data_IF_219370727252
#
_entry.id   IF_219370727252
#
_cell.length_a   1.000
_cell.length_b   1.000
_cell.length_c   1.000
_cell.angle_alpha   90.00
_cell.angle_beta   90.00
_cell.angle_gamma   90.00
#
_symmetry.space_group_name_H-M   'P 1'
#
loop_
_entity.id
_entity.type
_entity.pdbx_description
1 polymer ?
#
# COMPACT_ATOMS: atom_id res chain seq x y z
N UNK A 1 12.24 -0.92 -6.83
CA UNK A 1 11.65 0.19 -5.76
C UNK A 1 10.25 0.09 -5.44
N UNK A 2 10.34 -0.54 -4.19
CA UNK A 2 8.96 -1.28 -3.79
C UNK A 2 8.23 0.05 -3.67
N UNK A 3 6.96 -0.76 -3.73
CA UNK A 3 5.56 0.68 -3.39
C UNK A 3 5.46 1.21 -2.31
N UNK A 4 6.07 1.02 -0.96
CA UNK A 4 6.14 1.13 0.08
C UNK A 4 6.90 2.44 0.01
N UNK A 5 7.91 2.55 -0.99
CA UNK A 5 9.12 3.77 -1.16
C UNK A 5 8.43 4.77 -1.71
N UNK A 6 7.55 4.46 -3.11
CA UNK A 6 6.87 5.72 -3.58
C UNK A 6 5.53 6.36 -2.57
N UNK A 7 4.82 5.44 -1.79
CA UNK A 7 4.24 6.02 -0.88
C UNK A 7 4.74 7.01 0.33
N UNK A 8 5.58 6.65 0.90
CA UNK A 8 6.28 7.68 1.27
C UNK A 8 6.81 8.61 0.78
N UNK A 9 7.73 9.08 -0.62
CA UNK A 9 7.88 10.12 -0.88
C UNK A 9 6.46 10.76 -1.62
N UNK A 10 5.53 10.25 -1.86
CA UNK A 10 4.48 11.00 -2.05
C UNK A 10 4.01 11.90 -0.28
N UNK A 11 3.92 11.17 0.55
CA UNK A 11 3.29 11.70 1.68
C UNK A 11 4.79 12.69 1.79
N UNK A 12 5.67 12.83 1.77
CA UNK A 12 7.01 13.58 2.14
C UNK A 12 6.87 14.47 1.03
N UNK A 13 5.87 14.57 -0.44
CA UNK A 13 5.91 15.65 -1.23
C UNK A 13 4.57 16.39 -0.92
N UNK A 14 3.67 15.94 -0.07
CA UNK A 14 2.77 16.84 0.49
C UNK A 14 3.30 16.87 1.95
N UNK A 15 4.10 17.30 2.67
CA UNK A 15 4.45 18.22 3.37
C UNK A 15 4.18 17.06 4.74
N UNK A 16 3.63 15.72 4.43
CA UNK A 16 3.61 14.63 5.29
C UNK A 16 4.82 14.07 6.36
N UNK A 17 5.26 14.10 7.42
CA UNK A 17 6.09 13.01 8.37
C UNK A 17 6.08 12.11 7.21
N UNK A 18 7.40 11.54 7.19
CA UNK A 18 7.72 10.13 6.62
C UNK A 18 7.37 9.25 8.04
N UNK A 19 6.64 8.39 7.96
CA UNK A 19 6.29 7.52 8.45
C UNK A 19 7.14 6.07 8.54
N UNK A 20 7.71 6.46 9.92
CA UNK A 20 8.63 4.98 10.16
C UNK A 20 8.06 3.92 9.43
N UNK A 21 9.28 2.65 9.13
CA UNK A 21 8.60 1.53 8.85
C UNK A 21 8.32 0.69 9.28
N UNK A 22 7.39 -0.20 8.46
CA UNK A 22 6.73 -1.38 9.53
C UNK A 22 7.50 -2.07 9.96
N UNK A 23 7.87 -2.08 11.22
CA UNK A 23 9.12 -3.29 11.67
C UNK A 23 9.98 -2.08 12.65
N UNK A 24 10.35 -1.01 12.67
CA UNK A 24 11.66 -0.26 13.25
C UNK A 24 10.68 -0.62 14.57
N UNK A 25 11.31 -0.93 15.81
CA UNK A 25 11.07 -1.00 16.70
C UNK A 25 10.65 0.61 17.74
N UNK A 26 9.71 0.51 18.67
CA UNK A 26 9.22 1.64 19.41
C UNK A 26 10.02 2.60 19.88
N UNK A 27 10.55 3.99 20.05
CA UNK A 27 11.74 4.48 21.08
C UNK A 27 11.15 3.62 22.17
N UNK A 28 12.51 3.56 22.68
CA UNK A 28 12.62 3.04 24.61
C UNK A 28 12.06 5.00 24.80
N UNK A 29 11.29 4.97 25.24
CA UNK A 29 10.78 6.21 26.29
C UNK A 29 11.89 6.40 27.85
N UNK A 30 13.03 6.76 27.68
CA UNK A 30 13.36 6.86 29.12
C UNK A 30 12.73 6.81 30.18
N UNK A 31 12.72 6.85 31.45
CA UNK A 31 11.84 6.93 32.60
C UNK A 31 12.40 7.60 33.44
N UNK A 32 11.72 8.84 33.87
CA UNK A 32 12.37 10.15 34.67
C UNK A 32 12.75 9.17 35.89
N UNK A 33 14.24 9.67 36.22
CA UNK A 33 15.08 9.11 37.14
C UNK A 33 16.18 10.41 37.62
N UNK A 34 15.57 10.53 38.76
CA UNK A 34 16.06 11.68 39.43
C UNK A 34 17.29 11.71 39.86
N UNK A 35 18.45 12.92 39.80
CA UNK A 35 19.87 12.58 40.29
C UNK A 35 19.91 12.28 42.03
N UNK A 36 19.82 11.60 42.54
CA UNK A 36 20.08 10.75 43.99
C UNK A 36 21.10 11.77 45.02
N UNK A 37 20.60 11.42 46.20
CA UNK A 37 21.31 12.86 46.78
C UNK A 37 22.12 11.59 47.53
N UNK A 38 23.42 12.17 48.18
CA UNK A 38 24.64 11.16 48.62
C UNK A 38 24.44 11.09 49.87
N UNK A 39 23.25 10.54 50.51
CA UNK A 39 22.88 10.29 51.83
C UNK A 39 24.26 10.02 53.01
N UNK A 40 25.53 9.15 52.26
CA UNK A 40 26.54 9.21 53.10
C UNK A 40 27.30 9.83 53.03
N UNK A 41 27.33 10.84 52.20
CA UNK A 41 28.38 12.12 52.41
C UNK A 41 28.13 13.38 53.04
N UNK A 42 25.96 13.64 53.12
CA UNK A 42 25.69 14.80 53.53
C UNK A 42 25.90 13.54 54.96
N UNK A 43 25.55 12.84 55.35
CA UNK A 43 25.95 12.46 57.16
C UNK A 43 27.15 12.83 57.53
N UNK A 44 27.62 12.76 56.81
CA UNK A 44 29.47 13.15 57.51
C UNK A 44 29.93 14.26 57.42
N UNK A 45 28.68 15.70 56.01
CA UNK A 45 28.74 16.55 56.14
C UNK A 45 28.45 17.24 57.56
N UNK A 46 27.87 16.47 57.73
CA UNK A 46 26.70 17.01 59.28
C UNK A 46 27.45 16.66 60.01
N UNK A 47 27.76 15.42 60.36
CA UNK A 47 28.97 15.05 61.42
C UNK A 47 30.00 16.31 61.38
N UNK A 48 30.89 16.39 60.69
CA UNK A 48 31.96 17.26 60.36
C UNK A 48 31.53 18.62 61.15
N UNK A 49 30.43 19.35 60.63
CA UNK A 49 30.35 20.35 60.93
C UNK A 49 29.62 20.25 62.75
N UNK A 50 28.81 19.25 63.11
CA UNK A 50 28.59 19.47 64.70
C UNK A 50 29.51 19.24 65.31
N UNK A 51 31.03 18.59 64.89
CA UNK A 51 32.52 18.31 65.40
C UNK A 51 32.96 19.98 65.49
N UNK A 52 32.79 20.79 64.62
CA UNK A 52 32.85 22.03 64.44
C UNK A 52 32.28 23.22 64.99
N UNK A 53 31.77 22.92 65.79
CA UNK A 53 30.93 23.83 66.01
C UNK A 53 30.33 23.65 67.83
N UNK A 54 30.90 22.12 68.05
CA UNK A 54 30.85 21.93 69.58
C UNK A 54 31.41 22.67 70.66
N UNK A 55 32.63 23.48 70.45
CA UNK A 55 33.50 24.44 71.80
C UNK A 55 32.57 25.21 71.62
N UNK A 56 31.78 26.26 71.03
CA UNK A 56 30.35 27.37 71.18
C UNK A 56 29.36 26.99 70.96
N UNK A 57 28.81 25.80 71.09
CA UNK A 57 27.18 25.40 71.24
C UNK A 57 26.55 25.63 72.50
N UNK A 58 25.44 27.08 72.51
CA UNK A 58 24.91 27.15 72.98
C UNK A 58 23.30 27.15 73.08
N UNK A 59 22.54 27.09 73.57
CA UNK A 59 21.05 27.26 73.17
C UNK A 59 20.34 27.68 72.29
N UNK A 60 21.53 29.02 71.91
CA UNK A 60 21.06 30.05 70.74
C UNK A 60 21.20 29.44 69.69
N UNK A 61 22.78 28.81 69.44
CA UNK A 61 23.35 28.34 68.01
C UNK A 61 22.81 27.30 67.56
N UNK A 62 21.82 26.30 68.66
CA UNK A 62 21.59 24.75 67.68
C UNK A 62 20.61 24.87 66.83
N UNK A 63 19.88 26.13 66.53
CA UNK A 63 18.97 26.57 65.60
C UNK A 63 19.78 26.53 64.13
N UNK A 64 21.05 26.99 64.42
CA UNK A 64 22.03 27.09 62.97
C UNK A 64 21.63 26.43 62.09
N UNK A 65 22.05 25.29 62.82
CA UNK A 65 22.42 23.79 61.39
C UNK A 65 21.13 23.16 61.40
N UNK A 66 19.96 23.15 62.19
CA UNK A 66 18.78 23.14 61.41
C UNK A 66 18.12 24.35 60.21
N UNK A 67 18.60 25.47 60.17
CA UNK A 67 18.16 25.74 59.19
C UNK A 67 19.32 25.84 57.90
N UNK A 68 20.77 25.74 58.23
CA UNK A 68 21.49 24.97 57.11
C UNK A 68 20.52 23.98 56.15
N UNK A 69 20.63 22.81 57.31
CA UNK A 69 20.20 21.02 56.79
C UNK A 69 18.58 21.84 55.83
N UNK A 70 18.04 22.66 56.52
CA UNK A 70 16.24 23.34 55.66
C UNK A 70 16.76 23.76 54.49
N UNK A 71 17.89 24.36 54.36
CA UNK A 71 18.47 24.90 52.97
C UNK A 71 19.05 23.87 52.09
N UNK A 72 19.09 22.81 52.59
CA UNK A 72 19.76 21.99 51.91
C UNK A 72 19.05 20.82 51.43
N UNK A 73 17.35 21.13 52.15
CA UNK A 73 16.64 20.12 52.03
C UNK A 73 15.68 21.04 50.69
N UNK A 74 15.73 22.14 50.71
CA UNK A 74 14.94 23.08 50.09
C UNK A 74 15.63 23.23 48.67
N UNK A 75 16.68 23.22 48.66
CA UNK A 75 18.17 23.16 47.66
C UNK A 75 17.33 21.84 46.64
N UNK A 76 17.70 20.56 47.50
CA UNK A 76 17.70 19.20 46.96
C UNK A 76 15.97 19.20 46.66
N UNK A 77 14.93 19.66 46.70
CA UNK A 77 13.67 19.62 46.44
C UNK A 77 13.37 20.72 44.82
N UNK A 78 13.81 22.00 45.40
CA UNK A 78 14.32 22.56 43.69
C UNK A 78 14.57 21.44 42.99
N UNK A 79 16.25 21.25 43.19
CA UNK A 79 16.81 20.18 41.79
C UNK A 79 15.85 18.97 41.32
N UNK A 80 15.11 18.59 42.07
CA UNK A 80 14.29 17.33 41.62
C UNK A 80 13.02 18.21 40.88
N UNK A 81 12.39 19.19 40.96
CA UNK A 81 11.64 19.53 40.72
C UNK A 81 11.77 20.58 39.32
N UNK A 82 13.22 20.85 39.20
CA UNK A 82 14.04 21.56 37.84
C UNK A 82 14.36 20.41 36.98
N UNK A 83 14.68 19.28 37.19
CA UNK A 83 14.60 17.78 36.84
C UNK A 83 13.55 17.08 36.06
N UNK A 84 12.18 17.65 37.05
CA UNK A 84 11.28 16.80 36.55
C UNK A 84 10.35 17.85 35.18
N UNK A 85 10.67 19.52 35.52
CA UNK A 85 9.95 19.92 34.54
C UNK A 85 10.84 20.59 33.33
N UNK A 86 12.44 20.12 33.21
CA UNK A 86 12.64 19.14 31.93
C UNK A 86 12.28 18.01 31.47
N UNK A 87 12.63 17.36 31.83
CA UNK A 87 12.04 15.98 31.62
C UNK A 87 10.60 15.97 31.31
N UNK A 88 8.90 16.86 31.73
CA UNK A 88 7.96 16.87 31.09
C UNK A 88 8.62 18.32 30.25
N UNK A 89 9.17 19.01 29.77
CA UNK A 89 9.21 19.56 29.14
C UNK A 89 9.29 18.80 27.29
N UNK A 90 10.61 18.06 27.89
CA UNK A 90 10.98 17.08 26.96
C UNK A 90 10.07 15.60 26.18
N UNK A 91 9.18 15.34 27.59
CA UNK A 91 8.51 13.99 26.49
C UNK A 91 7.08 15.39 26.37
N UNK A 92 6.80 16.56 26.88
CA UNK A 92 5.74 17.12 26.15
C UNK A 92 6.13 17.52 24.91
N UNK A 93 7.29 17.75 24.72
CA UNK A 93 7.43 18.35 22.86
C UNK A 93 7.34 16.96 22.11
N UNK A 94 8.13 16.20 22.57
CA UNK A 94 7.54 15.02 21.88
C UNK A 94 6.36 13.74 21.34
N UNK A 95 5.28 14.36 22.48
CA UNK A 95 3.79 14.22 22.67
C UNK A 95 2.92 15.15 21.45
N UNK A 96 3.56 16.51 21.84
CA UNK A 96 3.02 17.77 20.59
C UNK A 96 3.39 17.33 19.17
N UNK A 97 4.70 16.65 18.90
CA UNK A 97 4.88 16.47 17.27
C UNK A 97 4.43 15.31 16.87
N UNK A 98 3.25 14.63 18.09
CA UNK A 98 2.92 12.94 17.64
C UNK A 98 1.55 13.12 17.00
N UNK A 99 1.16 14.18 18.19
CA UNK A 99 -0.63 14.70 17.92
C UNK A 99 -0.89 15.01 16.20
N UNK A 100 -0.05 16.18 15.22
CA UNK A 100 -0.28 15.85 13.71
C UNK A 100 -0.40 14.83 12.74
N UNK A 101 1.17 14.08 13.58
CA UNK A 101 1.31 12.44 12.99
C UNK A 101 -0.28 11.55 13.13
N UNK A 102 -0.34 11.45 14.27
CA UNK A 102 -1.60 10.65 14.71
C UNK A 102 -2.83 10.71 13.84
N UNK A 103 -3.20 12.41 13.90
CA UNK A 103 -4.34 13.38 12.76
C UNK A 103 -3.92 13.02 11.46
N UNK A 104 -2.83 12.92 10.75
CA UNK A 104 -2.81 12.28 9.71
C UNK A 104 -2.92 11.06 9.36
N UNK A 105 -2.29 10.07 10.20
CA UNK A 105 -3.00 8.51 10.11
C UNK A 105 -4.06 8.57 9.86
N UNK A 106 -5.14 9.28 10.99
CA UNK A 106 -6.44 8.82 11.05
C UNK A 106 -7.31 9.29 9.45
N UNK A 107 -6.55 10.70 9.42
CA UNK A 107 -6.96 11.04 7.45
C UNK A 107 -7.43 10.00 6.97
N UNK A 108 -5.69 9.55 6.87
CA UNK A 108 -5.20 8.36 5.69
C UNK A 108 -6.16 7.48 5.76
N UNK A 109 -5.85 6.49 7.04
CA UNK A 109 -6.95 5.00 7.28
C UNK A 109 -8.40 5.54 6.74
N UNK A 110 -9.34 6.98 7.27
CA UNK A 110 -10.57 7.19 6.27
C UNK A 110 -10.71 7.08 5.26
N UNK A 111 -9.75 7.62 4.70
CA UNK A 111 -9.46 7.69 3.32
C UNK A 111 -9.67 6.31 2.59
N UNK A 112 -8.70 5.33 2.82
CA UNK A 112 -8.52 3.95 2.56
C UNK A 112 -9.90 3.58 3.10
N UNK A 113 -10.14 3.59 4.05
CA UNK A 113 -11.86 3.02 4.21
C UNK A 113 -13.00 3.22 3.68
N UNK A 114 -12.74 4.38 2.95
CA UNK A 114 -13.49 4.97 1.87
C UNK A 114 -13.60 4.24 0.44
N UNK A 115 -11.91 4.08 0.01
CA UNK A 115 -12.15 3.64 -1.67
C UNK A 115 -12.13 2.25 -1.25
N UNK A 116 -11.97 1.40 0.12
CA UNK A 116 -12.25 0.23 0.35
C UNK A 116 -13.74 -0.30 0.20
N UNK A 117 -14.82 0.65 0.56
CA UNK A 117 -15.95 0.68 0.18
C UNK A 117 -16.34 0.94 -1.05
N UNK A 118 -15.69 1.81 -1.71
CA UNK A 118 -15.89 2.19 -3.17
C UNK A 118 -15.80 0.84 -4.04
N UNK A 119 -14.48 0.00 -3.61
CA UNK A 119 -14.04 -1.07 -4.10
C UNK A 119 -14.52 -2.25 -3.79
N UNK A 120 -15.65 -2.59 -2.92
CA UNK A 120 -16.46 -2.73 -2.49
C UNK A 120 -18.14 -3.29 -3.24
N UNK A 121 -18.35 -2.01 -3.26
CA UNK A 121 -19.32 -1.71 -4.31
C UNK A 121 -19.18 -1.94 -6.01
N UNK A 122 -17.95 -1.75 -6.10
CA UNK A 122 -17.54 -1.89 -7.63
C UNK A 122 -17.40 -3.78 -7.35
N UNK A 123 -16.85 -3.98 -6.64
CA UNK A 123 -16.62 -5.95 -7.14
C UNK A 123 -18.28 -6.49 -6.98
N UNK A 124 -18.83 -6.15 -6.09
CA UNK A 124 -20.34 -6.69 -5.90
C UNK A 124 -21.02 -6.22 -7.03
N UNK A 125 -20.81 -4.93 -7.58
CA UNK A 125 -22.14 -4.89 -8.83
C UNK A 125 -21.47 -5.20 -10.38
N UNK A 126 -19.90 -5.95 -10.24
CA UNK A 126 -19.59 -6.80 -10.65
C UNK A 126 -19.94 -7.96 -10.78
N UNK A 127 -19.85 -8.58 -9.76
CA UNK A 127 -20.24 -9.86 -9.51
C UNK A 127 -21.94 -10.21 -9.25
N UNK A 128 -22.71 -9.11 -9.77
CA UNK A 128 -24.27 -9.12 -9.86
C UNK A 128 -24.75 -9.55 -11.41
N UNK A 129 -23.45 -8.54 -12.15
CA UNK A 129 -24.01 -8.66 -13.72
C UNK A 129 -23.06 -9.69 -13.96
N UNK A 130 -21.79 -10.72 -13.43
CA UNK A 130 -20.99 -11.98 -13.69
C UNK A 130 -22.37 -12.94 -13.64
N UNK A 131 -23.13 -13.26 -12.52
CA UNK A 131 -23.95 -13.96 -11.89
C UNK A 131 -25.32 -13.62 -12.59
N UNK A 132 -25.50 -12.84 -13.22
CA UNK A 132 -26.20 -12.13 -13.97
C UNK A 132 -28.09 -12.24 -12.90
N UNK A 133 -27.77 -11.84 -11.79
CA UNK A 133 -29.04 -11.46 -10.60
C UNK A 133 -29.45 -9.96 -11.02
N UNK A 134 -30.54 -9.82 -11.87
CA UNK A 134 -30.71 -8.82 -12.53
C UNK A 134 -31.95 -8.37 -10.96
N UNK A 135 -30.75 -6.81 -11.03
CA UNK A 135 -31.85 -5.81 -10.43
C UNK A 135 -33.43 -6.04 -10.42
N UNK A 136 -34.03 -5.84 -9.10
CA UNK A 136 -35.85 -6.18 -9.39
C UNK A 136 -35.81 -4.86 -10.05
N UNK A 137 -36.56 -4.86 -11.26
CA UNK A 137 -37.53 -3.91 -12.40
C UNK A 137 -38.57 -3.61 -11.46
N UNK A 138 -38.52 -2.31 -10.20
CA UNK A 138 -39.53 -1.91 -9.55
C UNK A 138 -40.46 -2.13 -10.54
N UNK A 139 -41.82 -2.76 -10.14
CA UNK A 139 -43.13 -3.82 -10.94
C UNK A 139 -44.08 -2.69 -11.94
N UNK A 140 -43.96 -1.60 -12.37
CA UNK A 140 -44.72 -1.38 -13.09
C UNK A 140 -45.01 -1.95 -13.91
N UNK A 141 -45.53 -2.86 -14.68
CA UNK A 141 -46.82 -3.12 -15.59
C UNK A 141 -46.16 -4.07 -16.46
N UNK A 142 -46.55 -5.47 -16.00
CA UNK A 142 -47.36 -6.07 -17.56
C UNK A 142 -46.46 -6.35 -18.61
N UNK A 143 -45.69 -7.58 -18.36
CA UNK A 143 -45.07 -8.30 -19.59
C UNK A 143 -43.35 -9.27 -19.36
N UNK A 144 -44.30 -10.39 -19.19
CA UNK A 144 -43.56 -11.58 -19.05
C UNK A 144 -41.87 -11.54 -18.52
N UNK A 145 -41.48 -11.33 -17.54
CA UNK A 145 -40.35 -10.55 -16.90
C UNK A 145 -39.16 -11.89 -16.90
N UNK A 146 -39.13 -12.75 -17.53
CA UNK A 146 -38.64 -14.37 -16.98
C UNK A 146 -37.14 -13.93 -17.01
N UNK A 147 -36.80 -15.17 -16.27
CA UNK A 147 -35.44 -15.01 -16.51
C UNK A 147 -34.49 -15.61 -17.53
N UNK A 148 -33.56 -15.09 -18.29
CA UNK A 148 -32.30 -15.49 -19.05
C UNK A 148 -32.58 -17.00 -19.03
N UNK A 149 -32.97 -17.72 -19.81
CA UNK A 149 -32.92 -19.13 -19.38
C UNK A 149 -31.43 -19.42 -19.17
N UNK A 150 -30.81 -20.42 -18.78
CA UNK A 150 -29.63 -20.77 -18.40
C UNK A 150 -29.05 -21.35 -20.37
N UNK A 151 -27.99 -21.40 -20.44
CA UNK A 151 -27.50 -21.09 -21.88
C UNK A 151 -28.22 -20.10 -22.95
N UNK A 152 -28.74 -19.02 -22.19
CA UNK A 152 -29.17 -17.96 -22.71
C UNK A 152 -27.64 -17.09 -23.30
N UNK A 153 -28.29 -16.42 -24.13
CA UNK A 153 -27.18 -15.14 -24.97
C UNK A 153 -26.69 -14.29 -23.68
N UNK A 154 -26.46 -14.13 -22.59
CA UNK A 154 -25.73 -13.67 -21.67
C UNK A 154 -24.35 -14.34 -21.17
N UNK A 155 -23.31 -13.34 -20.66
CA UNK A 155 -22.41 -13.80 -20.50
C UNK A 155 -21.80 -14.54 -19.11
N UNK A 156 -23.00 -15.27 -18.68
CA UNK A 156 -23.39 -15.37 -17.12
C UNK A 156 -23.26 -17.39 -17.12
N UNK A 157 -21.75 -17.70 -17.26
CA UNK A 157 -21.45 -18.64 -17.66
C UNK A 157 -20.83 -19.15 -15.44
N UNK A 158 -21.15 -19.85 -14.62
CA UNK A 158 -20.48 -19.79 -13.45
C UNK A 158 -18.81 -20.28 -13.57
N UNK A 159 -19.15 -21.59 -14.60
CA UNK A 159 -17.56 -22.38 -14.70
C UNK A 159 -16.88 -20.97 -15.55
N UNK A 160 -17.04 -19.69 -15.69
CA UNK A 160 -15.43 -18.53 -16.18
C UNK A 160 -15.32 -17.95 -14.74
N UNK A 161 -16.14 -18.24 -13.92
CA UNK A 161 -15.26 -18.16 -12.47
C UNK A 161 -14.17 -19.12 -12.35
N UNK A 162 -13.65 -20.49 -12.88
CA UNK A 162 -13.02 -21.20 -12.32
C UNK A 162 -11.71 -20.96 -13.03
N UNK A 163 -11.23 -19.63 -13.70
CA UNK A 163 -9.89 -19.67 -14.35
C UNK A 163 -9.95 -20.03 -15.92
N UNK A 164 -8.65 -19.49 -16.73
CA UNK A 164 -8.88 -19.69 -18.03
C UNK A 164 -9.10 -21.47 -18.41
N UNK A 165 -9.63 -22.40 -18.43
CA UNK A 165 -9.33 -23.53 -18.94
C UNK A 165 -7.97 -23.71 -20.12
N UNK A 166 -8.29 -25.19 -20.31
CA UNK A 166 -6.81 -25.47 -21.07
C UNK A 166 -7.59 -25.00 -22.71
N UNK A 167 -8.66 -25.23 -22.79
CA UNK A 167 -9.09 -25.19 -24.08
C UNK A 167 -8.98 -23.38 -24.95
N UNK A 168 -9.11 -22.60 -23.58
CA UNK A 168 -8.57 -21.03 -24.10
C UNK A 168 -7.07 -20.93 -24.76
N UNK A 169 -6.23 -21.54 -24.26
CA UNK A 169 -4.70 -21.84 -24.72
C UNK A 169 -4.73 -22.71 -25.69
N UNK A 170 -5.78 -23.91 -26.10
CA UNK A 170 -5.47 -24.61 -27.58
C UNK A 170 -5.95 -23.68 -28.34
N UNK A 171 -7.32 -22.87 -28.22
CA UNK A 171 -7.57 -22.01 -29.50
C UNK A 171 -6.20 -21.21 -29.85
N UNK A 172 -5.76 -20.39 -28.67
CA UNK A 172 -4.60 -19.79 -28.90
C UNK A 172 -3.13 -19.97 -29.84
N UNK A 173 -3.16 -21.39 -29.31
CA UNK A 173 -2.19 -22.60 -30.17
C UNK A 173 -2.41 -22.46 -31.92
N UNK A 174 -3.64 -22.72 -31.98
CA UNK A 174 -4.23 -23.19 -33.19
C UNK A 174 -4.52 -21.57 -34.14
N UNK A 175 -4.22 -20.73 -33.08
CA UNK A 175 -4.49 -19.23 -34.41
C UNK A 175 -2.78 -18.83 -34.66
N UNK A 176 -1.86 -19.35 -33.47
CA UNK A 176 -0.41 -18.82 -34.01
C UNK A 176 0.05 -20.18 -34.81
N UNK A 177 -0.27 -21.14 -35.08
CA UNK A 177 -0.48 -22.14 -36.12
C UNK A 177 -0.87 -21.37 -37.44
N UNK A 178 -1.91 -20.88 -37.21
CA UNK A 178 -2.96 -20.26 -38.73
C UNK A 178 -1.97 -18.82 -39.20
N UNK A 179 -1.90 -18.02 -38.22
CA UNK A 179 -0.78 -16.78 -38.40
C UNK A 179 0.25 -17.11 -39.38
N UNK A 180 1.19 -18.65 -38.85
CA UNK A 180 2.38 -18.86 -39.27
C UNK A 180 1.78 -19.71 -40.67
N UNK A 181 1.09 -20.13 -41.05
CA UNK A 181 0.33 -20.70 -42.55
C UNK A 181 0.15 -19.52 -43.02
N UNK A 182 -0.56 -18.16 -42.56
CA UNK A 182 -1.08 -17.16 -43.28
C UNK A 182 0.14 -16.37 -43.99
N UNK A 183 1.54 -16.56 -43.32
CA UNK A 183 2.62 -15.61 -43.46
C UNK A 183 3.70 -16.32 -44.41
N UNK A 184 3.55 -17.82 -44.31
CA UNK A 184 3.99 -18.24 -45.15
C UNK A 184 3.46 -18.29 -47.31
N UNK A 185 1.89 -18.21 -46.87
CA UNK A 185 1.51 -17.90 -48.40
C UNK A 185 1.31 -16.20 -48.77
N UNK A 186 1.52 -15.47 -47.91
CA UNK A 186 1.50 -13.84 -48.09
C UNK A 186 3.25 -13.98 -48.62
N UNK A 187 4.01 -14.43 -48.03
CA UNK A 187 5.31 -14.32 -48.50
C UNK A 187 5.52 -14.94 -50.07
N UNK A 188 5.07 -16.05 -50.27
CA UNK A 188 4.81 -16.38 -51.50
C UNK A 188 4.70 -15.31 -52.78
N UNK A 189 3.26 -14.62 -52.14
CA UNK A 189 3.30 -13.59 -53.12
C UNK A 189 3.61 -12.23 -53.24
N UNK A 190 4.44 -11.66 -51.93
CA UNK A 190 4.86 -10.93 -52.42
C UNK A 190 6.03 -10.53 -52.99
N UNK A 191 7.16 -12.03 -52.70
CA UNK A 191 7.68 -12.39 -53.49
C UNK A 191 7.99 -12.32 -55.13
N UNK A 192 6.93 -13.03 -55.31
CA UNK A 192 5.94 -12.78 -56.91
C UNK A 192 5.44 -11.12 -57.42
N UNK A 193 5.23 -10.46 -55.98
CA UNK A 193 4.87 -8.91 -56.55
C UNK A 193 6.87 -7.81 -56.94
N UNK A 194 7.64 -8.63 -55.98
CA UNK A 194 8.78 -7.25 -55.43
C UNK A 194 9.70 -8.44 -55.69
N UNK A 195 10.23 -9.09 -57.26
CA UNK A 195 10.92 -10.27 -56.89
C UNK A 195 12.81 -9.56 -56.81
N UNK A 196 12.93 -8.72 -56.98
CA UNK A 196 14.20 -7.60 -56.70
C UNK A 196 14.16 -7.11 -55.07
N UNK A 197 13.33 -7.19 -54.63
CA UNK A 197 13.61 -6.95 -52.99
C UNK A 197 14.13 -8.01 -51.97
N UNK A 198 15.06 -7.88 -51.15
CA UNK A 198 15.68 -7.87 -50.24
C UNK A 198 14.60 -8.64 -49.30
N UNK A 199 14.83 -10.64 -48.65
CA UNK A 199 14.15 -10.96 -48.21
C UNK A 199 13.58 -10.52 -46.50
N UNK A 200 14.30 -10.11 -46.06
CA UNK A 200 13.80 -9.33 -44.71
C UNK A 200 12.56 -7.80 -44.88
N UNK A 201 12.60 -7.33 -46.39
CA UNK A 201 11.67 -6.35 -46.42
C UNK A 201 10.32 -6.86 -46.55
N UNK A 202 10.20 -7.93 -47.27
CA UNK A 202 9.45 -8.80 -47.61
C UNK A 202 8.57 -9.47 -46.65
N UNK A 203 9.74 -10.10 -45.61
CA UNK A 203 8.98 -10.72 -44.50
C UNK A 203 8.44 -9.41 -43.72
N UNK A 204 8.90 -8.32 -43.44
CA UNK A 204 8.43 -7.75 -42.62
C UNK A 204 7.22 -6.81 -43.14
N UNK A 205 7.11 -7.21 -44.25
CA UNK A 205 5.78 -6.61 -45.16
C UNK A 205 4.42 -7.56 -45.13
N UNK A 206 5.18 -8.61 -45.00
CA UNK A 206 3.99 -10.24 -44.77
C UNK A 206 3.60 -9.95 -43.34
N UNK A 207 4.41 -9.78 -42.67
CA UNK A 207 4.23 -9.80 -41.01
C UNK A 207 3.51 -8.56 -40.82
N UNK A 208 3.64 -7.78 -41.04
CA UNK A 208 2.51 -6.47 -40.97
C UNK A 208 1.28 -6.79 -41.12
N UNK A 209 0.95 -7.02 -42.92
CA UNK A 209 0.41 -7.68 -43.42
C UNK A 209 -0.85 -8.82 -42.67
N UNK A 210 -0.27 -9.99 -42.30
CA UNK A 210 -0.96 -10.51 -41.49
C UNK A 210 -1.29 -10.61 -40.22
N UNK A 211 -0.48 -9.52 -39.24
CA UNK A 211 -1.45 -8.97 -37.87
C UNK A 211 -2.33 -8.12 -38.27
N UNK A 212 -2.39 -7.29 -39.60
CA UNK A 212 -3.63 -6.59 -39.65
C UNK A 212 -4.92 -7.19 -40.08
N UNK A 213 -4.66 -8.29 -41.25
CA UNK A 213 -6.03 -9.28 -41.13
C UNK A 213 -6.29 -9.78 -40.33
N UNK A 214 -5.58 -10.87 -39.48
CA UNK A 214 -5.62 -11.27 -37.92
C UNK A 214 -6.33 -10.49 -37.16
N UNK A 215 -5.75 -9.71 -37.14
CA UNK A 215 -6.01 -8.23 -36.24
C UNK A 215 -7.91 -7.62 -36.31
N UNK A 216 -8.35 -7.48 -37.89
CA UNK A 216 -9.44 -7.13 -38.57
C UNK A 216 -10.69 -8.18 -37.95
N UNK A 217 -10.30 -9.53 -38.43
CA UNK A 217 -11.02 -10.66 -38.13
C UNK A 217 -11.70 -11.07 -36.55
N UNK A 218 -10.63 -10.81 -35.55
CA UNK A 218 -10.72 -10.95 -34.27
C UNK A 218 -11.01 -10.02 -33.67
N UNK A 219 -11.27 -8.54 -34.06
CA UNK A 219 -11.92 -7.61 -33.88
C UNK A 219 -13.75 -7.83 -34.51
N UNK A 220 -13.81 -8.15 -35.52
CA UNK A 220 -15.11 -8.37 -36.29
C UNK A 220 -15.50 -9.40 -35.18
N UNK A 221 -15.30 -10.33 -34.54
CA UNK A 221 -15.68 -11.71 -33.82
C UNK A 221 -16.08 -10.80 -32.27
N UNK A 222 -14.90 -9.86 -31.43
CA UNK A 222 -15.30 -9.13 -30.39
C UNK A 222 -16.55 -8.08 -30.58
N UNK A 223 -16.57 -7.20 -31.89
CA UNK A 223 -18.01 -6.85 -31.76
C UNK A 223 -18.97 -7.88 -32.06
N UNK A 224 -18.95 -8.76 -32.61
CA UNK A 224 -20.15 -9.25 -33.08
C UNK A 224 -20.83 -10.28 -31.35
N UNK A 225 -19.77 -10.62 -30.96
CA UNK A 225 -19.98 -10.64 -29.47
C UNK A 225 -20.65 -9.57 -28.47
N UNK A 226 -20.16 -8.72 -28.42
CA UNK A 226 -20.77 -7.49 -27.98
C UNK A 226 -22.20 -6.73 -28.44
N UNK A 227 -22.05 -7.16 -29.83
CA UNK A 227 -23.25 -6.74 -30.56
C UNK A 227 -24.54 -7.93 -29.88
N UNK A 228 -24.35 -8.74 -29.67
CA UNK A 228 -25.15 -10.31 -29.45
C UNK A 228 -25.50 -10.09 -27.84
N UNK A 229 -24.68 -9.86 -27.02
CA UNK A 229 -25.17 -9.23 -25.70
C UNK A 229 -25.67 -7.93 -25.43
N UNK A 230 -25.70 -7.51 -26.25
CA UNK A 230 -26.60 -6.34 -25.89
C UNK A 230 -25.56 -4.77 -25.91
N UNK A 231 -24.66 -4.77 -25.92
CA UNK A 231 -23.83 -3.67 -25.81
C UNK A 231 -24.51 -2.58 -26.83
N UNK A 232 -24.45 -1.44 -26.65
CA UNK A 232 -25.28 -0.21 -26.96
C UNK A 232 -23.90 0.50 -27.84
N UNK A 233 -22.36 0.48 -27.15
CA UNK A 233 -21.44 0.60 -27.69
C UNK A 233 -20.80 0.40 -28.81
N UNK A 234 -20.96 -0.94 -29.16
CA UNK A 234 -20.66 -1.57 -30.14
C UNK A 234 -21.83 -1.58 -31.51
N UNK A 235 -21.72 -0.73 -32.34
CA UNK A 235 -22.54 -1.26 -33.55
C UNK A 235 -22.32 -2.30 -34.49
N UNK A 236 -23.69 -2.22 -35.53
CA UNK A 236 -23.65 -3.42 -36.40
C UNK A 236 -22.54 -3.29 -37.74
N UNK A 237 -22.25 -1.83 -37.81
CA UNK A 237 -21.53 -1.72 -38.91
C UNK A 237 -19.86 -2.08 -38.60
N UNK A 238 -19.75 -1.22 -37.48
CA UNK A 238 -18.22 -1.91 -37.46
C UNK A 238 -17.73 -3.42 -37.49
N UNK A 239 -18.22 -4.13 -36.80
CA UNK A 239 -17.76 -5.52 -37.30
C UNK A 239 -18.29 -5.89 -38.84
N UNK A 240 -19.19 -5.25 -39.83
CA UNK A 240 -19.02 -5.25 -40.99
C UNK A 240 -18.13 -4.60 -41.80
N UNK A 241 -17.62 -3.19 -41.32
CA UNK A 241 -16.66 -2.94 -42.16
C UNK A 241 -15.12 -3.48 -42.00
N UNK A 242 -15.04 -3.97 -40.49
CA UNK A 242 -13.90 -5.41 -40.28
C UNK A 242 -13.88 -6.23 -41.17
N UNK A 243 -15.01 -7.14 -41.54
CA UNK A 243 -14.92 -7.91 -42.55
C UNK A 243 -15.10 -8.02 -43.53
N UNK A 244 -15.54 -6.80 -44.09
CA UNK A 244 -15.43 -5.97 -45.51
C UNK A 244 -14.05 -5.94 -45.78
N UNK A 245 -13.81 -4.84 -45.10
CA UNK A 245 -11.64 -4.48 -45.23
C UNK A 245 -10.81 -5.84 -45.37
N UNK A 246 -11.07 -7.04 -44.05
CA UNK A 246 -10.17 -7.86 -44.46
C UNK A 246 -10.55 -9.33 -45.86
N UNK A 247 -11.95 -8.96 -45.84
CA UNK A 247 -12.63 -9.43 -47.23
C UNK A 247 -11.72 -9.32 -48.23
N UNK A 248 -11.59 -7.94 -48.59
CA UNK A 248 -11.24 -7.09 -49.59
C UNK A 248 -9.29 -7.23 -49.81
N UNK A 249 -8.97 -7.07 -48.35
CA UNK A 249 -7.25 -7.74 -48.42
C UNK A 249 -7.18 -9.43 -49.15
N UNK A 250 -8.00 -10.12 -48.53
CA UNK A 250 -7.89 -11.46 -49.01
C UNK A 250 -8.15 -11.85 -50.23
N UNK A 251 -9.25 -11.27 -51.20
CA UNK A 251 -9.57 -11.18 -52.21
C UNK A 251 -8.25 -11.07 -53.39
N UNK A 252 -8.17 -9.30 -53.01
CA UNK A 252 -6.92 -8.69 -53.92
C UNK A 252 -5.56 -9.49 -53.44
N UNK A 253 -5.02 -10.30 -52.46
CA UNK A 253 -4.26 -11.44 -52.54
C UNK A 253 -4.44 -12.76 -53.45
N UNK A 254 -5.76 -13.14 -53.63
CA UNK A 254 -5.62 -14.15 -54.47
C UNK A 254 -6.14 -13.39 -55.73
N UNK A 255 -6.85 -12.71 -55.94
CA UNK A 255 -6.43 -11.97 -57.65
C UNK A 255 -5.40 -11.72 -57.72
N UNK A 256 -4.04 -10.82 -57.18
CA UNK A 256 -2.80 -10.98 -57.65
C UNK A 256 -2.56 -12.08 -57.84
N UNK A 257 -2.53 -13.05 -57.43
CA UNK A 257 -1.90 -14.62 -57.36
C UNK A 257 -2.48 -14.97 -58.91
N UNK A 258 -3.36 -14.91 -59.01
CA UNK A 258 -3.97 -15.63 -60.00
C UNK A 258 -4.08 -14.96 -61.21
N UNK A 259 -3.61 -13.56 -61.28
CA UNK A 259 -3.17 -12.93 -62.73
C UNK A 259 -1.37 -12.83 -62.68
N UNK A 260 -0.64 -12.70 -61.82
CA UNK A 260 0.72 -12.74 -61.71
C UNK A 260 1.39 -14.02 -61.80
N UNK A 261 0.84 -14.84 -61.37
CA UNK A 261 1.39 -16.52 -61.45
C UNK A 261 2.32 -16.11 -63.24
N UNK A 262 3.21 -15.92 -63.04
CA UNK A 262 3.92 -16.07 -64.52
C UNK A 262 3.83 -17.17 -64.74
N UNK A 263 3.20 -18.03 -66.16
CA UNK A 263 3.11 -19.22 -66.71
C UNK A 263 4.47 -20.20 -67.26
N UNK A 264 6.04 -19.41 -66.83
CA UNK A 264 6.77 -19.63 -67.57
C UNK A 264 8.28 -19.74 -66.90
N UNK A 265 8.95 -19.76 -64.97
CA UNK A 265 9.90 -19.25 -65.24
C UNK A 265 9.92 -19.86 -63.27
N UNK A 266 9.78 -21.44 -63.27
CA UNK A 266 10.52 -21.70 -61.96
C UNK A 266 10.75 -23.16 -62.41
N UNK A 267 11.74 -23.70 -61.85
CA UNK A 267 12.61 -24.95 -62.21
C UNK A 267 11.96 -25.66 -61.62
N UNK A 268 11.41 -26.95 -61.78
CA UNK A 268 10.98 -28.28 -61.67
C UNK A 268 11.00 -29.30 -62.73
N UNK A 269 12.49 -29.31 -63.37
CA UNK A 269 12.67 -30.68 -63.99
C UNK A 269 12.64 -31.81 -62.74
N UNK A 270 11.19 -32.45 -62.82
CA UNK A 270 11.22 -33.86 -62.15
C UNK A 270 11.12 -34.37 -63.57
N UNK A 271 11.95 -34.94 -64.52
CA UNK A 271 12.17 -36.13 -65.10
C UNK A 271 10.71 -36.40 -66.10
N UNK A 272 9.87 -35.51 -66.59
CA UNK A 272 8.82 -35.38 -67.69
C UNK A 272 8.81 -35.70 -68.35
N UNK A 273 8.97 -36.59 -69.41
CA UNK A 273 9.41 -36.78 -70.96
C UNK A 273 8.28 -36.10 -71.48
N UNK A 274 8.54 -35.24 -72.37
CA UNK A 274 7.60 -34.44 -72.97
C UNK A 274 6.82 -35.18 -74.13
N UNK A 275 5.30 -35.53 -73.73
CA UNK A 275 4.52 -36.02 -74.93
C UNK A 275 3.66 -35.10 -75.22
N UNK A 276 3.54 -34.79 -76.92
CA UNK A 276 3.40 -33.71 -77.09
C UNK A 276 1.44 -34.12 -77.56
N UNK A 277 0.42 -33.04 -76.93
CA UNK A 277 -0.80 -32.93 -77.10
C UNK A 277 -1.67 -32.95 -75.72
N UNK A 278 -1.80 -31.77 -74.71
CA UNK A 278 -3.14 -31.62 -74.35
C UNK A 278 -2.70 -30.39 -73.46
N UNK A 279 -2.85 -29.07 -73.73
CA UNK A 279 -2.69 -27.64 -73.36
C UNK A 279 -3.41 -27.03 -72.40
N UNK A 280 -4.23 -27.31 -72.12
CA UNK A 280 -5.85 -26.19 -71.26
C UNK A 280 -4.99 -26.34 -69.53
N UNK A 281 -3.70 -27.24 -69.13
CA UNK A 281 -3.98 -27.73 -67.81
C UNK A 281 -3.38 -26.46 -66.93
N UNK A 282 -2.51 -25.60 -67.26
CA UNK A 282 -1.97 -24.74 -66.58
C UNK A 282 -3.23 -23.59 -66.31
N UNK A 283 -4.32 -23.50 -67.11
CA UNK A 283 -5.24 -22.62 -66.10
C UNK A 283 -6.07 -23.07 -65.03
N UNK A 284 -5.98 -24.39 -64.89
CA UNK A 284 -6.53 -25.24 -64.27
C UNK A 284 -5.76 -25.36 -62.76
N UNK A 285 -4.71 -25.46 -62.82
CA UNK A 285 -3.50 -25.35 -61.58
C UNK A 285 -3.29 -24.38 -61.09
N UNK A 286 -3.62 -23.07 -62.01
CA UNK A 286 -3.38 -21.68 -61.08
C UNK A 286 -4.30 -21.50 -60.16
N UNK A 287 -5.35 -21.58 -60.94
CA UNK A 287 -6.99 -21.64 -59.97
C UNK A 287 -7.24 -22.40 -59.33
N UNK A 288 -6.10 -23.37 -59.19
CA UNK A 288 -6.39 -24.00 -57.86
C UNK A 288 -5.69 -23.84 -56.92
N UNK A 289 -3.87 -23.55 -57.13
CA UNK A 289 -3.73 -22.54 -56.05
C UNK A 289 -3.82 -21.48 -55.74
N UNK A 290 -4.52 -20.55 -56.04
CA UNK A 290 -5.22 -19.53 -56.22
C UNK A 290 -6.55 -19.87 -55.14
N UNK A 291 -7.51 -20.61 -55.37
CA UNK A 291 -8.15 -20.87 -54.81
C UNK A 291 -8.20 -21.68 -53.60
N UNK A 292 -7.07 -22.72 -53.32
CA UNK A 292 -6.49 -22.71 -51.98
C UNK A 292 -5.97 -21.79 -50.79
N UNK A 293 -5.07 -21.04 -51.66
CA UNK A 293 -4.67 -19.45 -50.60
C UNK A 293 -6.10 -19.01 -50.17
N UNK A 294 -7.47 -18.76 -51.04
CA UNK A 294 -8.51 -18.21 -50.40
C UNK A 294 -8.74 -18.68 -49.38
N UNK A 295 -8.91 -20.50 -49.63
CA UNK A 295 -9.77 -20.90 -48.40
C UNK A 295 -9.39 -21.04 -47.63
N UNK A 296 -7.82 -21.10 -47.19
CA UNK A 296 -6.81 -20.46 -46.20
C UNK A 296 -6.99 -19.90 -45.14
N UNK A 297 -6.82 -18.56 -46.74
CA UNK A 297 -6.96 -17.32 -45.59
C UNK A 297 -8.22 -17.01 -45.06
N UNK A 298 -9.88 -18.01 -45.71
CA UNK A 298 -10.91 -17.31 -45.24
C UNK A 298 -11.22 -18.15 -43.78
N UNK A 299 -10.32 -19.80 -44.03
CA UNK A 299 -10.72 -20.37 -42.66
C UNK A 299 -9.88 -19.98 -41.18
N UNK A 300 -8.32 -18.88 -41.69
CA UNK A 300 -7.85 -18.49 -40.62
C UNK A 300 -8.51 -17.30 -40.08
N UNK A 301 -9.41 -16.48 -40.96
CA UNK A 301 -9.71 -15.49 -40.57
C UNK A 301 -11.67 -15.77 -39.55
N UNK A 302 -12.06 -16.77 -40.44
CA UNK A 302 -13.23 -17.32 -39.52
C UNK A 302 -12.94 -18.23 -38.27
N UNK A 303 -11.82 -18.47 -38.15
CA UNK A 303 -10.81 -19.17 -36.69
C UNK A 303 -10.61 -17.55 -35.97
N UNK A 304 -10.26 -16.53 -36.46
CA UNK A 304 -9.68 -15.53 -35.33
C UNK A 304 -11.00 -15.05 -35.42
N UNK A 305 -12.12 -14.86 -36.12
CA UNK A 305 -13.58 -14.17 -35.54
C UNK A 305 -14.16 -15.28 -34.95
N UNK A 306 -14.18 -16.27 -34.69
CA UNK A 306 -14.95 -17.55 -33.74
C UNK A 306 -13.66 -17.54 -32.24
N UNK A 307 -12.66 -17.11 -32.53
CA UNK A 307 -11.80 -16.99 -31.08
C UNK A 307 -11.80 -15.91 -30.37
N UNK A 308 -12.41 -14.62 -31.26
CA UNK A 308 -12.19 -13.29 -31.05
C UNK A 308 -14.25 -13.34 -30.10
N UNK A 309 -14.62 -13.85 -31.01
CA UNK A 309 -16.34 -13.95 -30.69
C UNK A 309 -16.47 -15.04 -28.98
N UNK A 310 -15.80 -16.44 -28.89
CA UNK A 310 -15.97 -17.24 -27.91
C UNK A 310 -14.92 -16.56 -26.88
N UNK A 311 -13.99 -16.27 -26.92
CA UNK A 311 -12.92 -15.73 -25.29
C UNK A 311 -13.36 -14.14 -25.24
N UNK A 312 -14.07 -13.33 -26.16
CA UNK A 312 -14.18 -12.41 -25.06
C UNK A 312 -15.57 -11.94 -24.37
N UNK A 313 -15.19 -12.07 -23.24
CA UNK A 313 -15.87 -12.35 -21.93
C UNK A 313 -15.75 -10.70 -20.77
N UNK A 314 -16.14 -9.54 -21.48
CA UNK A 314 -15.87 -8.04 -21.08
C UNK A 314 -16.31 -8.34 -19.52
N UNK A 315 -17.01 -8.89 -18.82
CA UNK A 315 -18.02 -9.27 -18.01
C UNK A 315 -16.88 -9.84 -17.23
N UNK A 316 -16.36 -10.81 -17.59
CA UNK A 316 -15.48 -11.68 -16.12
C UNK A 316 -13.94 -10.54 -16.03
N UNK A 317 -13.96 -9.95 -17.16
CA UNK A 317 -12.84 -8.97 -17.34
C UNK A 317 -12.84 -7.87 -16.49
N UNK A 318 -14.04 -7.56 -16.58
CA UNK A 318 -14.45 -6.54 -15.02
C UNK A 318 -14.35 -6.99 -14.04
N UNK A 319 -15.11 -7.96 -13.55
CA UNK A 319 -14.59 -8.47 -12.19
C UNK A 319 -13.22 -8.59 -11.73
N UNK A 320 -12.41 -9.46 -12.54
CA UNK A 320 -11.33 -10.19 -12.72
C UNK A 320 -9.99 -8.50 -11.87
N UNK A 321 -10.49 -7.29 -13.09
CA UNK A 321 -10.32 -5.83 -12.35
C UNK A 321 -10.90 -5.50 -11.38
N UNK A 322 -11.92 -5.82 -11.29
CA UNK A 322 -12.70 -5.08 -9.21
C UNK A 322 -12.11 -5.94 -8.32
N UNK A 323 -11.67 -6.88 -8.38
CA UNK A 323 -11.47 -8.28 -7.38
C UNK A 323 -9.78 -7.76 -7.05
N UNK A 324 -9.01 -7.47 -8.49
CA UNK A 324 -7.70 -7.25 -7.88
C UNK A 324 -7.80 -6.10 -7.53
N UNK A 325 -8.52 -4.65 -7.76
CA UNK A 325 -8.60 -3.29 -7.00
C UNK A 325 -8.81 -3.14 -5.27
N UNK A 326 -9.95 -4.45 -5.31
CA UNK A 326 -10.03 -4.40 -4.18
C UNK A 326 -9.58 -5.13 -3.30
N UNK A 327 -8.70 -6.37 -3.68
CA UNK A 327 -7.39 -6.83 -2.70
C UNK A 327 -6.38 -6.05 -2.88
N UNK A 328 -5.51 -4.77 -3.40
CA UNK A 328 -4.98 -3.92 -3.35
C UNK A 328 -5.47 -3.05 -2.21
N UNK A 329 -7.02 -2.74 -2.47
CA UNK A 329 -7.52 -1.65 -1.41
C UNK A 329 -7.52 -2.36 0.10
N UNK A 330 -7.29 -3.57 0.87
CA UNK A 330 -7.70 -4.12 1.36
C UNK A 330 -6.09 -4.39 2.22
N UNK A 331 -5.34 -4.76 1.72
CA UNK A 331 -3.53 -4.55 1.57
C UNK A 331 -3.45 -2.79 1.93
N UNK A 332 -3.93 -2.09 1.16
CA UNK A 332 -3.32 -0.59 1.68
C UNK A 332 -4.28 0.20 2.87
N UNK A 333 -5.52 -0.66 3.43
CA UNK A 333 -6.34 -0.34 4.63
C UNK A 333 -5.55 -1.42 5.56
N UNK A 334 -5.12 -2.21 5.96
CA UNK A 334 -4.42 -2.87 6.42
C UNK A 334 -3.32 -2.47 6.89
N UNK A 335 -2.55 -1.78 6.04
CA UNK A 335 -1.16 -1.01 6.28
C UNK A 335 -1.22 0.39 7.45
N UNK A 336 -2.65 1.08 6.47
CA UNK A 336 -3.01 1.88 7.49
C UNK A 336 -3.33 1.96 8.61
N UNK A 337 -4.14 0.64 9.05
CA UNK A 337 -4.56 0.30 10.80
C UNK A 337 -3.29 0.57 11.41
N UNK A 338 -2.43 -0.71 10.92
CA UNK A 338 -0.97 -0.58 11.87
C UNK A 338 -0.17 0.28 11.50
N UNK A 339 -0.08 1.57 11.26
CA UNK A 339 0.42 2.98 10.66
C UNK A 339 -0.28 3.97 12.10
N UNK A 340 -1.89 3.66 12.23
CA UNK A 340 -2.52 4.57 13.06
C UNK A 340 -2.38 4.22 14.59
N UNK A 341 -2.47 2.48 14.98
CA UNK A 341 -2.28 1.84 15.98
C UNK A 341 -0.86 1.86 16.73
N UNK A 342 0.40 2.02 15.68
CA UNK A 342 1.47 2.23 16.11
C UNK A 342 2.13 3.75 16.35
N UNK A 343 1.26 4.51 16.05
CA UNK A 343 1.55 6.20 16.75
C UNK A 343 0.92 6.36 17.83
N UNK A 344 -0.64 6.09 17.61
CA UNK A 344 -1.49 5.89 18.77
C UNK A 344 -0.63 5.32 20.33
N UNK A 345 0.05 3.86 20.33
CA UNK A 345 0.66 3.34 20.80
C UNK A 345 1.93 4.27 21.47
N UNK A 346 2.64 4.70 20.59
CA UNK A 346 3.63 5.49 20.88
C UNK A 346 3.19 6.88 21.52
N UNK A 347 2.23 7.41 21.24
CA UNK A 347 1.77 8.56 22.30
C UNK A 347 1.38 8.01 23.54
N UNK A 348 0.14 6.72 23.74
CA UNK A 348 0.31 6.62 24.62
C UNK A 348 1.02 6.08 25.87
N UNK A 349 2.46 5.60 24.89
CA UNK A 349 3.47 5.52 25.85
C UNK A 349 4.22 6.53 26.23
N UNK A 350 4.50 7.78 25.97
CA UNK A 350 4.60 9.13 26.69
C UNK A 350 3.84 9.82 27.54
N UNK A 351 2.44 9.38 27.04
CA UNK A 351 1.62 10.35 28.00
C UNK A 351 1.41 9.35 29.58
N UNK A 352 1.72 8.22 29.51
CA UNK A 352 1.71 6.93 30.66
C UNK A 352 3.52 7.46 31.01
N UNK A 353 4.30 8.03 30.82
CA UNK A 353 5.36 8.45 30.83
C UNK A 353 5.86 9.62 32.13
N UNK A 354 4.53 10.55 31.47
CA UNK A 354 4.29 11.92 31.98
C UNK A 354 3.55 11.78 33.35
N UNK A 355 2.66 10.33 33.52
CA UNK A 355 1.76 10.13 34.72
C UNK A 355 3.11 9.49 35.72
N UNK A 356 3.82 8.61 35.39
CA UNK A 356 5.01 7.83 35.87
C UNK A 356 5.90 9.11 36.14
N UNK A 357 6.54 9.81 35.91
CA UNK A 357 7.51 10.70 36.61
C UNK A 357 6.68 11.99 37.32
N UNK A 358 5.43 12.01 36.59
CA UNK A 358 4.73 13.06 38.07
C UNK A 358 4.69 12.11 39.43
N UNK A 359 4.09 10.75 39.37
CA UNK A 359 4.00 10.02 40.61
C UNK A 359 5.34 9.77 41.61
N UNK A 360 6.13 9.42 40.50
CA UNK A 360 7.68 9.73 41.06
C UNK A 360 8.41 10.94 41.52
N UNK A 361 8.44 12.17 41.10
CA UNK A 361 8.54 13.24 41.62
C UNK A 361 7.54 13.48 43.09
N UNK A 362 6.51 13.18 43.28
CA UNK A 362 6.13 13.12 44.58
C UNK A 362 6.34 11.67 45.89
N UNK A 363 7.02 10.52 45.17
CA UNK A 363 7.85 10.58 46.05
C UNK A 363 9.17 10.50 46.41
N UNK A 364 9.92 11.00 45.29
CA UNK A 364 10.97 11.46 46.25
C UNK A 364 11.38 12.57 46.63
N UNK A 365 10.38 13.65 46.31
CA UNK A 365 9.68 14.90 47.32
C UNK A 365 9.96 14.68 48.57
N UNK A 366 9.16 13.20 48.60
CA UNK A 366 8.41 13.06 50.40
C UNK A 366 9.94 12.09 50.61
N UNK A 367 10.67 11.44 50.16
CA UNK A 367 12.35 10.79 50.47
C UNK A 367 13.22 11.86 50.77
N UNK A 368 12.95 13.07 50.18
CA UNK A 368 14.39 14.02 50.20
C UNK A 368 13.52 14.76 51.91
N UNK A 369 12.65 15.12 51.79
CA UNK A 369 11.71 15.84 52.88
C UNK A 369 12.66 14.82 53.70
N UNK A 370 12.22 13.58 54.01
CA UNK A 370 12.57 12.63 55.18
C UNK A 370 13.70 12.74 55.71
N UNK A 371 14.32 12.89 54.38
CA UNK A 371 16.01 11.91 54.99
C UNK A 371 16.57 13.87 55.29
N UNK A 372 15.82 15.61 55.43
CA UNK A 372 15.87 16.21 55.76
C UNK A 372 15.63 16.55 57.03
N UNK A 373 14.46 15.72 57.66
CA UNK A 373 13.92 15.68 58.70
C UNK A 373 15.31 14.43 59.51
N UNK A 374 15.77 13.18 58.84
CA UNK A 374 16.86 12.62 59.83
C UNK A 374 17.81 13.43 60.07
N UNK A 375 18.35 14.33 59.45
CA UNK A 375 19.45 14.87 59.40
C UNK A 375 19.47 15.38 60.56
N UNK A 376 18.41 16.63 60.39
CA UNK A 376 17.99 17.62 61.92
C UNK A 376 17.77 16.52 63.04
N UNK A 377 17.42 15.66 63.37
CA UNK A 377 17.30 14.59 64.30
C UNK A 377 18.12 14.06 64.78
N UNK A 378 19.34 13.45 64.06
CA UNK A 378 20.90 13.43 64.14
C UNK A 378 21.85 14.54 64.44
N UNK A 379 21.49 15.82 63.81
CA UNK A 379 21.72 17.01 64.37
C UNK A 379 21.93 17.30 66.00
N UNK A 380 20.60 17.30 66.49
CA UNK A 380 19.86 17.77 67.73
C UNK A 380 20.34 16.32 68.76
N UNK A 381 20.32 15.50 68.34
CA UNK A 381 20.83 14.26 69.21
C UNK A 381 22.78 14.41 69.44
N UNK A 382 23.10 14.94 68.53
CA UNK A 382 24.68 14.90 68.78
C UNK A 382 25.16 16.48 69.34
N UNK A 383 23.89 17.22 69.17
CA UNK A 383 24.18 18.31 69.90
C UNK A 383 23.75 18.59 71.58
N UNK A 384 23.01 17.90 71.75
CA UNK A 384 22.68 17.34 73.10
C UNK A 384 23.38 16.76 73.85
N UNK A 385 23.72 16.04 72.93
CA UNK A 385 25.08 15.21 73.53
C UNK A 385 26.38 15.91 74.14
N UNK A 386 26.58 16.37 73.08
CA UNK A 386 28.13 16.92 73.36
C UNK A 386 27.73 18.16 74.60
N UNK A 387 26.39 18.72 74.36
CA UNK A 387 25.86 19.86 75.70
C UNK A 387 25.87 19.50 77.23
N UNK A 388 25.78 17.90 76.68
CA UNK A 388 25.53 16.97 78.24
C UNK A 388 24.35 17.61 78.71
N UNK A 389 23.10 18.09 77.58
CA UNK A 389 22.38 18.59 78.63
C UNK A 389 20.73 17.85 77.84
N UNK A 390 20.13 17.25 77.77
CA UNK A 390 18.88 17.00 76.91
C UNK A 390 17.87 18.18 76.53
N UNK A 391 17.65 19.28 77.15
CA UNK A 391 16.66 20.25 77.16
C UNK A 391 17.51 21.22 76.37
N UNK A 392 18.53 21.11 75.93
CA UNK A 392 18.87 22.33 74.82
C UNK A 392 18.86 22.37 73.45
N UNK A 393 18.50 21.04 73.50
CA UNK A 393 17.53 21.16 72.19
C UNK A 393 15.92 20.64 72.05
N UNK A 394 15.65 21.71 72.59
CA UNK A 394 13.49 21.82 72.55
C UNK A 394 13.25 21.67 71.06
N UNK A 395 14.04 21.26 70.63
CA UNK A 395 13.38 20.73 69.51
C UNK A 395 13.24 19.24 69.31
N UNK A 396 13.76 18.04 70.24
CA UNK A 396 14.09 16.75 70.23
C UNK A 396 12.74 16.19 70.33
N UNK A 397 11.22 16.96 70.68
CA UNK A 397 9.60 16.52 71.01
C UNK A 397 9.05 17.27 70.06
N UNK A 398 9.26 18.51 69.61
CA UNK A 398 8.64 19.33 69.16
C UNK A 398 8.34 19.21 67.38
N UNK A 399 7.01 18.91 66.49
CA UNK A 399 7.07 18.79 65.87
C UNK A 399 8.00 20.19 64.97
N UNK A 400 8.71 19.94 63.61
CA UNK A 400 9.47 20.82 62.90
C UNK A 400 8.24 22.35 62.78
N UNK A 401 8.58 23.41 63.18
CA UNK A 401 8.03 24.53 62.63
C UNK A 401 8.00 24.96 61.43
N UNK A 402 8.31 24.24 59.95
CA UNK A 402 8.68 25.14 59.17
C UNK A 402 8.22 26.08 58.59
N UNK A 403 7.92 26.86 57.64
CA UNK A 403 9.60 28.21 58.18
C UNK A 403 9.37 28.97 59.37
N UNK A 404 10.83 28.75 59.74
CA UNK A 404 10.76 29.87 60.74
C UNK A 404 10.58 31.34 59.99
N UNK A 405 9.47 31.66 59.89
CA UNK A 405 9.38 33.00 59.82
C UNK A 405 10.48 33.90 61.00
N UNK A 406 10.97 34.35 60.48
CA UNK A 406 12.01 35.42 61.14
C UNK A 406 10.79 36.63 60.99
N UNK A 407 9.76 36.49 61.54
CA UNK A 407 8.66 37.83 62.06
C UNK A 407 9.55 38.64 62.54
N UNK A 408 9.47 40.16 61.59
CA UNK A 408 10.63 40.70 61.65
C UNK A 408 10.95 41.13 63.05
N UNK A 409 11.84 40.98 64.17
CA UNK A 409 11.79 40.96 65.32
C UNK A 409 11.96 42.78 65.96
N UNK A 410 11.33 43.86 64.83
CA UNK A 410 11.42 44.58 64.67
C UNK A 410 9.98 45.36 64.50
N UNK A 411 8.66 44.68 64.26
CA UNK A 411 7.57 45.26 63.86
C UNK A 411 6.21 45.30 65.17
N UNK A 412 6.74 45.07 66.17
CA UNK A 412 5.68 45.45 67.41
C UNK A 412 6.99 46.22 68.55
N UNK A 413 6.84 47.69 68.15
CA UNK A 413 6.81 48.56 68.86
C UNK A 413 5.71 49.03 69.66
#
# INVERSE_FOLDING_TARGET
>A
MTWPARARQRLAALGGVAVPAAGSALPVVERFAPTPVDAQAKLAEVERLIDDLAPGLDEATGHTLDNLINAWGEAWEAEVMAEASEYDALVAGRLSALDPQAAQCRALHDLNGRRLADAKTALAAARERLVGERRPVDDSGDGERGFAPWGGKSFTEPTLLAGRGPAAFASVAVLAVAACADVAAFFQIVQLLLPRQEGEKSLLLVGGLTVVAVTLAHRAGVVLRERHAGSRTAKRWQALLCLLIWLLLGLGAAVIRFYVADPGTGPVDIDSQAGPGSEPSFAYEQAGMAGFFLVLYLGTGVVAALGGYALHQPVRAAYARASRHHRIRQERMAVSVAQLARVEAERARYAGALVAARQRLTVELKQRLAFTEELKQMARVHNARAAQNPTTTDGLFHHDRKPYVWDRLGENR
#
